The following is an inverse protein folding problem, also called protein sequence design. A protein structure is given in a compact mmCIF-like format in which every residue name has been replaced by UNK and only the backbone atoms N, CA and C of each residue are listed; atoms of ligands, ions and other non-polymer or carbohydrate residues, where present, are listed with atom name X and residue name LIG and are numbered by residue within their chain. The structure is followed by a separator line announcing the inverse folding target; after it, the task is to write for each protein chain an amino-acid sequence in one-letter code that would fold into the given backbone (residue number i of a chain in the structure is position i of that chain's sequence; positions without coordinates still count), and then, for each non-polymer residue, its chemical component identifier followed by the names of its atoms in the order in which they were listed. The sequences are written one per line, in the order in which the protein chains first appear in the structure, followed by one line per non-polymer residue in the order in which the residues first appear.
data_IF_767482628390
#
_entry.id   IF_767482628390
#
_cell.length_a   1.000
_cell.length_b   1.000
_cell.length_c   1.000
_cell.angle_alpha   90.00
_cell.angle_beta   90.00
_cell.angle_gamma   90.00
#
_symmetry.space_group_name_H-M   'P 1'
#
loop_
_entity.id
_entity.type
_entity.pdbx_description
1 polymer ?
#
# COMPACT_ATOMS: atom_id res chain seq x y z
N UNK A 1 19.59 -21.08 -22.77
CA UNK A 1 19.33 -21.48 -21.64
C UNK A 1 18.91 -22.79 -21.48
N UNK A 2 17.40 -23.45 -22.10
CA UNK A 2 17.70 -25.17 -22.38
C UNK A 2 18.51 -25.65 -23.04
N UNK A 3 19.40 -25.48 -23.96
CA UNK A 3 20.43 -25.95 -24.51
C UNK A 3 21.57 -25.99 -23.31
N UNK A 4 21.48 -25.42 -22.67
CA UNK A 4 22.95 -25.36 -21.60
C UNK A 4 22.33 -26.21 -20.48
N UNK A 5 21.36 -26.25 -20.10
CA UNK A 5 20.68 -27.04 -18.92
C UNK A 5 21.02 -28.89 -19.11
N UNK A 6 20.79 -28.69 -21.07
CA UNK A 6 20.51 -30.45 -21.10
C UNK A 6 22.38 -30.45 -21.43
N UNK A 7 23.07 -29.93 -21.61
CA UNK A 7 24.23 -30.39 -21.85
C UNK A 7 25.22 -30.51 -20.35
N UNK A 8 24.66 -29.50 -19.70
CA UNK A 8 24.80 -29.70 -18.11
C UNK A 8 24.15 -30.70 -17.24
N UNK A 9 23.01 -31.72 -18.21
CA UNK A 9 22.45 -32.52 -17.29
C UNK A 9 21.83 -32.67 -16.39
N UNK A 10 21.17 -31.28 -16.39
CA UNK A 10 20.41 -30.73 -15.44
C UNK A 10 18.50 -30.87 -15.89
N UNK A 11 18.52 -31.27 -17.40
CA UNK A 11 17.48 -31.45 -18.00
C UNK A 11 18.21 -32.83 -18.84
N UNK A 12 16.78 -33.63 -18.92
CA UNK A 12 16.41 -34.76 -20.10
C UNK A 12 16.57 -34.62 -21.39
N UNK A 13 15.90 -33.41 -21.72
CA UNK A 13 15.53 -32.61 -23.04
C UNK A 13 15.58 -31.70 -23.14
N UNK A 14 15.82 -30.81 -24.26
CA UNK A 14 15.44 -29.37 -24.86
C UNK A 14 14.59 -29.00 -24.67
N UNK A 15 13.57 -29.74 -24.82
CA UNK A 15 11.78 -29.40 -24.61
C UNK A 15 11.59 -29.51 -23.08
N UNK A 16 12.20 -29.70 -22.45
CA UNK A 16 11.44 -29.94 -20.93
C UNK A 16 11.37 -28.51 -20.24
N UNK A 17 10.34 -28.54 -19.69
CA UNK A 17 9.98 -27.38 -18.67
C UNK A 17 11.31 -27.13 -17.50
N UNK A 18 12.20 -26.42 -17.06
CA UNK A 18 13.05 -26.42 -15.94
C UNK A 18 12.23 -26.22 -15.09
N UNK A 19 13.13 -26.69 -13.96
CA UNK A 19 12.10 -26.24 -12.63
C UNK A 19 13.14 -24.90 -12.08
N UNK A 20 12.60 -24.35 -11.17
CA UNK A 20 12.99 -23.29 -10.57
C UNK A 20 14.62 -23.65 -10.32
N UNK A 21 14.59 -24.47 -9.39
CA UNK A 21 16.29 -24.56 -9.04
C UNK A 21 17.26 -24.70 -9.95
N UNK A 22 16.33 -25.82 -11.20
CA UNK A 22 17.51 -26.04 -12.25
C UNK A 22 17.81 -24.63 -13.46
N UNK A 23 16.65 -23.96 -13.56
CA UNK A 23 16.83 -22.29 -14.21
C UNK A 23 17.62 -21.49 -13.37
N UNK A 24 17.80 -21.66 -11.84
CA UNK A 24 18.17 -20.64 -10.97
C UNK A 24 20.42 -21.47 -11.17
N UNK A 25 20.36 -22.84 -11.00
CA UNK A 25 21.89 -23.51 -11.20
C UNK A 25 22.02 -23.10 -12.90
N UNK A 26 21.19 -23.02 -13.74
CA UNK A 26 22.42 -23.02 -15.01
C UNK A 26 22.51 -21.44 -15.36
N UNK A 27 21.70 -20.27 -14.77
CA UNK A 27 21.91 -19.06 -14.51
C UNK A 27 23.13 -18.84 -13.54
N UNK A 28 23.76 -19.77 -12.60
CA UNK A 28 24.52 -19.44 -11.81
C UNK A 28 25.86 -19.84 -12.64
N UNK A 29 25.90 -20.74 -13.66
CA UNK A 29 26.95 -21.83 -14.71
C UNK A 29 26.85 -20.74 -15.79
N UNK A 30 26.14 -20.21 -16.48
CA UNK A 30 26.43 -19.51 -17.27
C UNK A 30 27.22 -17.67 -17.10
N UNK A 31 26.95 -17.38 -15.84
CA UNK A 31 27.65 -16.22 -15.10
C UNK A 31 28.98 -16.55 -14.85
N UNK A 32 29.27 -17.67 -14.19
CA UNK A 32 30.87 -18.20 -14.21
C UNK A 32 31.37 -18.66 -15.20
N UNK A 33 30.30 -18.85 -16.73
CA UNK A 33 31.46 -19.28 -18.02
C UNK A 33 31.43 -17.40 -18.25
N UNK A 34 30.99 -16.61 -18.26
CA UNK A 34 30.65 -15.19 -19.02
C UNK A 34 32.27 -14.45 -18.25
N UNK A 35 32.13 -14.61 -16.70
CA UNK A 35 33.58 -14.37 -16.00
C UNK A 35 34.84 -14.60 -16.54
N UNK A 36 34.17 -16.13 -16.91
CA UNK A 36 35.86 -16.22 -17.64
C UNK A 36 35.75 -16.51 -18.72
N UNK A 37 35.31 -15.34 -19.43
CA UNK A 37 35.08 -15.11 -20.78
C UNK A 37 34.80 -15.42 -21.68
N UNK A 38 34.20 -16.69 -21.55
CA UNK A 38 33.70 -18.20 -22.48
C UNK A 38 32.75 -18.23 -23.13
N UNK A 39 31.37 -17.27 -22.52
CA UNK A 39 30.40 -16.83 -23.20
C UNK A 39 30.10 -15.10 -22.45
N UNK A 40 29.15 -14.63 -24.04
CA UNK A 40 28.64 -13.33 -23.47
C UNK A 40 26.93 -13.43 -23.30
N UNK A 41 26.48 -12.90 -22.88
CA UNK A 41 25.25 -12.10 -22.84
C UNK A 41 25.06 -11.10 -22.85
N UNK A 42 23.92 -11.37 -24.33
CA UNK A 42 23.57 -9.57 -24.83
C UNK A 42 22.24 -9.11 -24.26
N UNK A 43 22.06 -7.58 -24.68
CA UNK A 43 21.41 -7.07 -23.90
C UNK A 43 19.67 -7.28 -23.57
N UNK A 44 18.93 -8.83 -24.67
CA UNK A 44 18.19 -9.17 -24.97
C UNK A 44 18.46 -10.82 -23.83
N UNK A 45 19.17 -10.78 -23.08
CA UNK A 45 19.56 -11.76 -22.41
C UNK A 45 19.65 -13.32 -22.79
N UNK A 46 20.05 -12.80 -24.35
CA UNK A 46 20.36 -14.42 -24.95
C UNK A 46 22.26 -14.43 -24.42
N UNK A 47 22.44 -15.85 -24.53
CA UNK A 47 23.64 -16.23 -24.39
C UNK A 47 24.32 -16.97 -25.10
N UNK A 48 25.29 -16.81 -25.78
CA UNK A 48 26.11 -16.88 -26.85
C UNK A 48 27.46 -17.52 -26.15
N UNK A 49 28.08 -18.40 -26.59
CA UNK A 49 29.48 -19.18 -26.78
C UNK A 49 30.74 -18.30 -27.30
N UNK A 50 31.56 -17.82 -26.84
CA UNK A 50 32.83 -17.53 -27.69
C UNK A 50 34.02 -18.37 -27.72
N UNK A 51 34.29 -18.24 -29.19
CA UNK A 51 35.53 -19.30 -29.37
C UNK A 51 36.92 -18.90 -28.95
N UNK A 52 37.04 -17.32 -29.11
CA UNK A 52 38.42 -16.75 -29.08
C UNK A 52 37.98 -16.23 -27.65
N UNK A 53 38.05 -16.87 -26.38
CA UNK A 53 38.37 -16.66 -24.63
C UNK A 53 39.57 -16.10 -24.68
N UNK A 54 39.97 -14.81 -24.58
CA UNK A 54 41.37 -14.11 -24.45
C UNK A 54 41.00 -13.38 -23.05
N UNK A 55 42.25 -13.85 -22.03
CA UNK A 55 42.47 -13.25 -20.76
C UNK A 55 42.28 -12.16 -20.64
N UNK A 56 42.13 -11.03 -21.69
CA UNK A 56 41.99 -9.47 -21.67
C UNK A 56 40.58 -9.16 -21.47
N UNK A 57 39.90 -9.99 -22.59
CA UNK A 57 38.57 -10.02 -22.69
C UNK A 57 37.90 -10.32 -21.19
N UNK A 58 38.62 -11.51 -20.70
CA UNK A 58 37.86 -12.13 -19.24
C UNK A 58 38.30 -10.74 -18.16
N UNK A 59 39.29 -10.13 -18.51
CA UNK A 59 39.34 -9.27 -17.45
C UNK A 59 39.01 -8.07 -17.12
N UNK A 60 38.23 -7.28 -18.66
CA UNK A 60 37.60 -6.32 -18.89
C UNK A 60 36.30 -6.62 -18.84
N UNK A 61 35.42 -7.48 -19.16
CA UNK A 61 34.43 -8.14 -18.23
C UNK A 61 34.30 -8.65 -16.91
N UNK A 62 34.78 -8.96 -16.26
CA UNK A 62 35.04 -8.94 -14.71
C UNK A 62 35.21 -7.72 -14.02
N UNK A 63 35.64 -6.71 -14.90
CA UNK A 63 35.99 -5.42 -14.47
C UNK A 63 34.94 -4.95 -14.23
N UNK A 64 33.75 -4.65 -15.59
CA UNK A 64 32.88 -4.05 -15.76
C UNK A 64 31.34 -4.79 -15.36
N UNK A 65 32.01 -5.97 -15.01
CA UNK A 65 30.84 -6.86 -13.70
C UNK A 65 30.77 -6.26 -12.31
N UNK A 66 32.15 -5.90 -12.21
CA UNK A 66 32.61 -5.45 -10.68
C UNK A 66 32.09 -4.06 -10.60
N UNK A 67 32.34 -3.01 -11.57
CA UNK A 67 32.24 -2.23 -11.69
C UNK A 67 30.50 -1.84 -11.43
N UNK A 68 29.92 -2.52 -11.71
CA UNK A 68 28.21 -2.48 -12.09
C UNK A 68 27.76 -3.57 -10.55
N UNK A 69 28.22 -4.21 -10.48
CA UNK A 69 27.85 -4.98 -9.26
C UNK A 69 28.36 -4.26 -7.74
N UNK A 70 29.19 -3.40 -7.99
CA UNK A 70 29.65 -2.41 -6.28
C UNK A 70 29.11 -1.20 -6.17
N UNK A 71 28.22 -1.06 -7.42
CA UNK A 71 27.12 0.15 -7.56
C UNK A 71 25.90 -0.55 -7.18
N UNK A 72 25.34 -1.49 -7.53
CA UNK A 72 24.43 -2.14 -6.97
C UNK A 72 24.21 -2.08 -5.72
N UNK A 73 25.62 -3.03 -4.71
CA UNK A 73 25.92 -2.74 -3.34
C UNK A 73 25.61 -1.88 -2.79
N UNK A 74 26.43 -0.87 -2.94
CA UNK A 74 26.50 0.44 -2.68
C UNK A 74 24.65 1.39 -2.56
N UNK A 75 24.21 0.90 -3.75
CA UNK A 75 22.63 1.61 -4.05
C UNK A 75 21.75 0.91 -2.67
N UNK A 76 21.97 -0.99 -2.25
CA UNK A 76 21.43 -1.56 -1.36
C UNK A 76 21.67 -1.02 -0.24
N UNK A 77 22.56 -0.85 0.03
CA UNK A 77 23.22 0.07 1.39
C UNK A 77 22.47 1.14 1.40
N UNK A 78 22.69 1.96 0.49
CA UNK A 78 21.73 3.53 1.13
C UNK A 78 20.24 2.80 0.86
N UNK A 79 19.71 1.89 0.34
CA UNK A 79 18.39 1.95 0.50
C UNK A 79 17.64 1.29 2.02
N UNK A 80 18.87 0.14 2.56
CA UNK A 80 18.67 0.04 3.62
C UNK A 80 18.84 0.46 5.04
N UNK A 81 19.56 1.76 4.51
CA UNK A 81 20.14 3.09 5.10
C UNK A 81 18.84 3.73 5.55
N UNK A 82 17.83 3.89 5.04
CA UNK A 82 17.06 4.45 4.75
C UNK A 82 16.42 5.95 4.02
N UNK A 83 17.73 5.78 3.13
CA UNK A 83 17.93 7.17 2.44
C UNK A 83 17.20 7.17 1.48
N UNK A 84 16.78 8.34 0.88
CA UNK A 84 16.11 8.60 -0.09
C UNK A 84 17.38 8.43 -1.31
N UNK A 85 17.54 7.15 -1.88
CA UNK A 85 17.94 6.81 -3.07
C UNK A 85 17.42 7.04 -4.26
N UNK A 86 18.21 7.32 -5.42
CA UNK A 86 17.66 7.89 -6.94
C UNK A 86 16.70 6.23 -7.33
N UNK A 87 16.68 5.24 -6.85
CA UNK A 87 15.92 4.33 -7.14
C UNK A 87 14.60 4.53 -6.51
N UNK A 88 14.71 4.66 -5.38
CA UNK A 88 13.24 5.09 -4.71
C UNK A 88 12.81 6.19 -5.25
N UNK A 89 13.40 7.38 -5.72
CA UNK A 89 12.39 8.50 -6.03
C UNK A 89 12.31 8.58 -7.42
N UNK A 90 12.54 7.15 -8.59
CA UNK A 90 12.02 6.85 -9.60
C UNK A 90 10.72 6.37 -9.57
N UNK A 91 11.07 5.44 -8.69
CA UNK A 91 10.13 4.47 -8.68
C UNK A 91 9.06 5.06 -7.84
N UNK A 92 9.22 6.09 -6.94
CA UNK A 92 8.10 7.31 -6.70
C UNK A 92 7.48 8.16 -7.81
N UNK A 93 7.97 8.35 -8.60
CA UNK A 93 7.41 9.31 -9.69
C UNK A 93 7.12 8.00 -10.76
N UNK A 94 7.11 6.81 -11.18
CA UNK A 94 6.64 5.85 -11.66
C UNK A 94 5.56 5.55 -11.23
N UNK A 95 5.47 5.23 -9.93
CA UNK A 95 4.36 5.10 -9.31
C UNK A 95 3.06 6.04 -9.15
N UNK A 96 3.45 7.23 -9.37
CA UNK A 96 2.44 8.73 -9.68
C UNK A 96 2.12 8.74 -10.91
N UNK A 97 3.26 8.36 -11.93
CA UNK A 97 3.02 8.61 -13.03
C UNK A 97 1.86 8.04 -13.76
N UNK A 98 1.60 5.95 -13.08
CA UNK A 98 0.65 5.19 -13.23
C UNK A 98 0.27 5.12 -13.06
N UNK A 99 -0.51 5.82 -11.78
CA UNK A 99 -1.97 6.32 -10.71
C UNK A 99 -2.27 7.68 -11.75
N UNK A 100 -1.67 8.52 -12.35
CA UNK A 100 -2.29 9.71 -13.24
C UNK A 100 -2.59 8.66 -14.46
N UNK A 101 -2.06 7.72 -15.11
CA UNK A 101 -2.55 7.30 -15.88
C UNK A 101 -3.93 6.48 -15.72
N UNK A 102 -4.30 5.98 -14.40
CA UNK A 102 -5.24 5.08 -14.20
C UNK A 102 -6.38 5.89 -13.85
N UNK A 103 -5.62 7.24 -13.12
CA UNK A 103 -7.06 8.06 -13.28
C UNK A 103 -7.69 8.89 -14.49
N UNK A 104 -6.51 9.25 -15.49
CA UNK A 104 -6.85 10.44 -16.81
C UNK A 104 -7.72 9.29 -17.43
N UNK A 105 -7.35 7.56 -17.57
CA UNK A 105 -8.38 6.46 -18.04
C UNK A 105 -9.35 6.67 -17.55
N UNK A 106 -9.43 6.52 -15.95
CA UNK A 106 -11.00 6.43 -15.58
C UNK A 106 -11.84 7.84 -15.73
N UNK A 107 -11.25 8.99 -15.82
CA UNK A 107 -11.79 10.13 -15.95
C UNK A 107 -12.35 10.66 -17.37
N UNK A 108 -11.68 9.77 -18.92
CA UNK A 108 -11.48 9.79 -20.09
C UNK A 108 -13.28 8.62 -20.45
N UNK A 109 -13.81 7.76 -19.33
CA UNK A 109 -14.53 7.09 -19.84
C UNK A 109 -16.01 8.22 -19.70
N UNK A 110 -16.75 7.50 -20.26
CA UNK A 110 -18.08 8.44 -20.16
C UNK A 110 -19.06 8.23 -19.74
N UNK A 111 -19.66 9.19 -18.63
CA UNK A 111 -20.70 8.81 -17.36
C UNK A 111 -21.62 7.64 -17.85
N UNK A 112 -22.33 7.27 -18.60
CA UNK A 112 -23.17 6.11 -18.66
C UNK A 112 -22.34 4.79 -18.06
N UNK A 113 -20.86 5.10 -18.76
CA UNK A 113 -19.91 3.54 -19.17
C UNK A 113 -19.39 3.17 -17.52
N UNK A 114 -18.48 4.98 -16.61
CA UNK A 114 -18.52 4.67 -15.45
C UNK A 114 -19.60 4.37 -14.51
N UNK A 115 -21.10 4.74 -14.64
CA UNK A 115 -21.90 4.14 -13.78
C UNK A 115 -22.04 2.64 -14.11
N UNK A 116 -22.03 2.51 -14.95
CA UNK A 116 -22.17 0.59 -15.54
C UNK A 116 -21.36 -0.34 -14.96
N UNK A 117 -20.17 0.23 -14.91
CA UNK A 117 -18.59 -0.50 -14.59
C UNK A 117 -19.20 -0.09 -12.56
N UNK A 118 -19.08 0.86 -12.32
CA UNK A 118 -19.30 0.88 -10.80
C UNK A 118 -20.36 -0.13 -9.99
N UNK A 119 -21.44 0.32 -10.79
CA UNK A 119 -22.89 -0.80 -11.01
C UNK A 119 -22.42 -2.29 -10.93
N UNK A 120 -21.33 -2.64 -11.96
CA UNK A 120 -20.89 -4.39 -12.02
C UNK A 120 -20.33 -4.83 -10.60
N UNK A 121 -19.16 -3.97 -10.35
CA UNK A 121 -17.90 -3.87 -9.00
C UNK A 121 -19.12 -3.83 -7.50
N UNK A 122 -20.11 -2.97 -7.58
CA UNK A 122 -20.85 -3.03 -6.98
C UNK A 122 -21.76 -4.53 -6.25
N UNK A 123 -22.55 -4.92 -7.75
CA UNK A 123 -22.93 -6.06 -7.44
C UNK A 123 -21.83 -7.16 -7.14
N UNK A 124 -21.12 -7.07 -7.63
CA UNK A 124 -19.56 -8.35 -7.37
C UNK A 124 -19.53 -8.11 -5.65
N UNK A 125 -19.29 -6.96 -5.22
CA UNK A 125 -19.21 -6.82 -4.00
C UNK A 125 -20.15 -6.89 -2.82
N UNK A 126 -21.35 -6.93 -3.39
CA UNK A 126 -22.27 -7.35 -2.94
C UNK A 126 -22.77 -8.49 -3.01
N UNK A 127 -22.47 -9.41 -3.22
CA UNK A 127 -22.38 -11.21 -3.54
C UNK A 127 -20.96 -11.60 -2.65
N UNK A 128 -20.74 -11.21 -2.28
CA UNK A 128 -19.36 -11.63 -1.46
C UNK A 128 -20.21 -11.77 0.08
N UNK A 129 -19.66 -12.90 0.29
CA UNK A 129 -20.16 -13.35 1.84
C UNK A 129 -19.16 -11.90 2.96
N UNK A 130 -19.49 -11.64 4.09
CA UNK A 130 -19.40 -10.58 4.94
C UNK A 130 -17.74 -11.26 5.57
N UNK A 131 -16.97 -11.77 5.16
CA UNK A 131 -15.61 -12.18 5.34
C UNK A 131 -15.07 -11.99 4.18
N UNK A 132 -15.52 -12.01 3.18
CA UNK A 132 -14.14 -11.70 2.08
C UNK A 132 -14.67 -10.33 1.76
N UNK A 133 -15.91 -9.37 1.93
CA UNK A 133 -16.73 -8.12 1.83
C UNK A 133 -14.92 -7.87 2.67
N UNK A 134 -14.93 -8.21 3.72
CA UNK A 134 -13.93 -7.82 4.99
C UNK A 134 -12.24 -7.94 4.28
N UNK A 135 -12.28 -8.89 3.66
CA UNK A 135 -10.95 -9.13 2.89
C UNK A 135 -10.57 -8.15 1.72
N UNK A 136 -10.96 -7.79 1.21
CA UNK A 136 -10.78 -7.18 -0.50
C UNK A 136 -11.20 -5.77 0.49
N UNK A 137 -12.03 -5.00 1.35
CA UNK A 137 -11.56 -4.07 1.97
C UNK A 137 -10.23 -3.39 2.25
N UNK A 138 -9.59 -4.72 3.48
CA UNK A 138 -8.52 -4.83 3.81
C UNK A 138 -7.27 -4.55 2.80
N UNK A 139 -7.43 -5.74 1.86
CA UNK A 139 -6.45 -5.37 0.58
C UNK A 139 -6.63 -4.48 -0.16
N UNK A 140 -7.58 -3.40 -0.70
CA UNK A 140 -7.62 -1.80 -0.73
C UNK A 140 -6.96 -1.18 -0.47
N UNK A 141 -7.49 -1.33 1.31
CA UNK A 141 -6.97 -0.17 2.38
C UNK A 141 -4.95 -0.56 2.33
N UNK A 142 -4.72 -2.01 2.30
CA UNK A 142 -3.22 -2.02 2.70
C UNK A 142 -2.58 -1.60 1.32
N UNK A 143 -3.42 -1.57 0.11
CA UNK A 143 -2.84 -1.22 -1.25
C UNK A 143 -2.60 0.40 -1.42
N UNK A 144 -3.28 0.84 -0.51
CA UNK A 144 -3.46 2.27 -0.65
C UNK A 144 -1.93 2.83 0.47
N UNK A 145 -1.93 2.46 1.48
CA UNK A 145 -1.07 2.24 2.66
C UNK A 145 0.46 2.36 2.09
N UNK A 146 0.52 1.26 0.80
CA UNK A 146 1.76 0.91 0.71
C UNK A 146 2.15 2.07 -0.79
N UNK A 147 1.35 2.32 -1.00
CA UNK A 147 1.50 4.09 -1.83
C UNK A 147 1.07 5.31 -1.25
N UNK A 148 1.68 5.16 -0.15
CA UNK A 148 1.78 6.38 0.95
C UNK A 148 0.45 7.34 1.38
N UNK A 149 -0.30 6.62 0.98
CA UNK A 149 -2.17 7.15 1.48
C UNK A 149 -2.20 6.44 2.84
N UNK A 150 -2.57 7.51 3.91
CA UNK A 150 -2.67 7.31 5.11
C UNK A 150 -4.37 7.17 4.42
N UNK A 151 -4.90 5.99 5.58
CA UNK A 151 -6.48 5.54 5.24
C UNK A 151 -7.40 6.08 6.07
N UNK A 152 -7.44 6.63 7.27
CA UNK A 152 -8.15 7.81 7.82
C UNK A 152 -8.05 9.09 7.80
N UNK A 153 -6.74 9.20 6.89
CA UNK A 153 -7.20 10.76 6.82
C UNK A 153 -8.18 10.73 5.09
N UNK A 154 -7.85 9.59 4.27
CA UNK A 154 -8.50 9.44 3.34
C UNK A 154 -10.38 9.48 3.65
N UNK A 155 -9.80 8.79 4.39
CA UNK A 155 -11.80 8.36 4.93
C UNK A 155 -12.52 9.62 5.84
N UNK A 156 -11.46 9.95 5.92
CA UNK A 156 -12.29 11.99 6.97
C UNK A 156 -12.50 12.68 5.67
N UNK A 157 -11.37 12.67 4.98
CA UNK A 157 -11.56 13.72 2.71
C UNK A 157 -12.95 12.86 2.42
N UNK A 158 -13.06 11.93 2.14
CA UNK A 158 -14.34 11.10 1.94
C UNK A 158 -15.46 11.31 2.45
N UNK A 159 -15.99 11.19 3.91
CA UNK A 159 -16.96 12.15 4.76
C UNK A 159 -16.75 13.75 4.38
N UNK A 160 -16.15 14.43 4.71
CA UNK A 160 -15.92 16.00 4.30
C UNK A 160 -16.44 15.89 2.63
N UNK A 161 -15.89 15.13 1.96
CA UNK A 161 -16.67 15.30 0.69
C UNK A 161 -18.08 15.82 0.49
N UNK A 162 -18.92 15.43 1.22
CA UNK A 162 -20.14 15.59 1.13
C UNK A 162 -20.98 16.31 1.84
N UNK A 163 -21.76 17.28 1.35
CA UNK A 163 -22.90 18.16 2.11
C UNK A 163 -23.69 17.09 3.46
N UNK A 164 -23.76 18.26 4.35
CA UNK A 164 -24.41 17.42 5.16
C UNK A 164 -25.66 16.84 4.66
N UNK A 165 -26.93 17.31 3.74
CA UNK A 165 -27.52 16.39 3.59
C UNK A 165 -27.69 15.88 2.47
N UNK A 166 -26.59 15.42 1.45
CA UNK A 166 -26.11 14.32 1.34
C UNK A 166 -25.32 13.27 1.96
N UNK A 167 -25.05 13.59 3.04
CA UNK A 167 -25.12 12.81 4.02
C UNK A 167 -25.48 11.90 4.96
N UNK A 168 -26.68 12.62 5.31
CA UNK A 168 -27.62 12.67 5.82
C UNK A 168 -28.52 11.22 5.15
N UNK A 169 -28.46 11.55 4.03
CA UNK A 169 -29.85 11.05 3.22
C UNK A 169 -29.22 9.67 3.16
N UNK A 170 -27.62 9.43 2.81
CA UNK A 170 -27.14 8.31 2.81
C UNK A 170 -26.91 7.27 3.81
N UNK A 171 -27.15 8.04 5.04
CA UNK A 171 -27.03 7.54 6.46
C UNK A 171 -28.40 6.68 6.55
N UNK A 172 -29.64 7.67 6.56
CA UNK A 172 -30.77 7.10 6.15
C UNK A 172 -31.07 6.13 5.50
N UNK A 173 -30.45 5.81 3.84
CA UNK A 173 -30.26 4.88 3.42
C UNK A 173 -29.88 3.29 3.40
N UNK A 174 -28.60 3.76 4.43
CA UNK A 174 -27.52 2.99 4.57
C UNK A 174 -28.29 2.08 5.97
N UNK A 175 -28.88 2.43 7.38
CA UNK A 175 -29.56 2.63 7.98
C UNK A 175 -31.08 1.47 7.85
N UNK A 176 -31.86 1.59 6.86
CA UNK A 176 -32.82 1.13 6.22
C UNK A 176 -32.11 -0.13 6.11
N UNK A 177 -31.43 -0.02 4.92
CA UNK A 177 -30.64 -1.62 4.67
C UNK A 177 -30.03 -2.55 5.45
N UNK A 178 -29.27 -1.75 6.39
CA UNK A 178 -28.89 -2.40 7.90
C UNK A 178 -30.32 -3.31 8.13
N UNK A 179 -31.04 -2.97 8.75
CA UNK A 179 -32.10 -2.81 9.71
C UNK A 179 -32.72 -4.28 9.05
N UNK A 180 -32.88 -4.19 7.26
CA UNK A 180 -33.20 -5.08 6.90
C UNK A 180 -32.30 -6.58 6.63
N UNK A 181 -31.27 -6.55 7.26
CA UNK A 181 -30.37 -7.83 7.32
C UNK A 181 -31.18 -8.99 8.41
N UNK A 182 -30.93 -9.91 8.81
CA UNK A 182 -31.00 -10.80 9.56
C UNK A 182 -29.88 -10.26 10.27
N UNK A 183 -30.41 -10.70 12.00
CA UNK A 183 -29.55 -10.19 13.42
C UNK A 183 -28.09 -10.92 13.29
N UNK A 184 -27.65 -12.09 12.91
CA UNK A 184 -26.02 -12.42 12.59
C UNK A 184 -25.45 -11.64 11.42
N UNK A 185 -26.18 -11.52 10.40
CA UNK A 185 -25.71 -10.80 9.85
C UNK A 185 -24.88 -9.05 9.53
N UNK A 186 -26.19 -8.22 10.95
CA UNK A 186 -25.81 -7.10 11.60
C UNK A 186 -24.78 -7.17 12.29
N UNK A 187 -24.56 -7.76 13.38
CA UNK A 187 -23.32 -8.49 14.57
C UNK A 187 -22.34 -8.46 13.05
N UNK A 188 -22.27 -9.61 12.27
CA UNK A 188 -20.81 -9.58 11.44
C UNK A 188 -20.47 -8.63 11.02
N UNK A 189 -21.76 -7.73 10.00
CA UNK A 189 -21.04 -6.71 8.84
C UNK A 189 -20.62 -5.42 10.55
N UNK A 190 -21.43 -5.29 11.66
CA UNK A 190 -20.59 -3.97 12.97
C UNK A 190 -19.05 -4.76 13.44
N UNK A 191 -19.07 -5.93 13.42
CA UNK A 191 -17.91 -6.53 13.88
C UNK A 191 -16.53 -6.13 12.95
N UNK A 192 -17.12 -6.60 11.30
CA UNK A 192 -16.25 -6.59 10.51
C UNK A 192 -15.55 -4.69 10.46
N UNK A 193 -16.96 -3.92 10.46
CA UNK A 193 -16.46 -2.89 10.21
C UNK A 193 -15.29 -2.02 11.80
N UNK A 194 -16.04 -2.53 12.33
CA UNK A 194 -14.98 -2.28 13.71
C UNK A 194 -13.74 -2.35 13.61
N UNK A 195 -12.86 -3.93 13.37
CA UNK A 195 -11.85 -4.24 13.24
C UNK A 195 -11.11 -3.71 11.97
N UNK A 196 -11.65 -3.48 10.57
CA UNK A 196 -11.63 -2.16 9.75
C UNK A 196 -11.06 -1.47 10.22
N UNK A 197 -11.79 -0.04 11.37
CA UNK A 197 -10.99 0.69 11.77
C UNK A 197 -10.36 0.90 12.54
N UNK A 198 -10.24 -0.28 13.42
CA UNK A 198 -9.03 -0.39 14.71
C UNK A 198 -7.59 -0.63 13.89
N UNK A 199 -8.10 -1.54 12.54
CA UNK A 199 -6.66 -1.78 11.81
C UNK A 199 -6.17 0.17 11.21
N UNK A 200 -6.91 0.85 10.73
CA UNK A 200 -6.44 1.69 10.10
C UNK A 200 -6.47 2.77 10.98
N UNK A 201 -7.12 3.16 11.74
CA UNK A 201 -6.90 4.11 12.72
C UNK A 201 -8.24 5.35 12.99
N UNK A 202 -9.33 4.74 11.68
CA UNK A 202 -10.34 5.58 11.76
C UNK A 202 -11.34 5.53 13.39
N UNK A 203 -11.74 6.97 13.32
CA UNK A 203 -12.41 7.19 14.61
C UNK A 203 -13.76 7.08 14.37
N UNK A 204 -14.65 6.58 15.65
CA UNK A 204 -15.92 6.49 15.90
C UNK A 204 -16.64 7.99 15.77
N UNK A 205 -17.88 7.81 14.74
CA UNK A 205 -18.83 8.79 15.00
C UNK A 205 -18.72 9.67 13.37
N UNK A 206 -19.17 10.77 13.31
CA UNK A 206 -19.92 11.44 12.21
C UNK A 206 -20.18 13.27 12.52
N UNK A 207 -20.35 13.86 11.40
CA UNK A 207 -20.20 14.15 9.84
C UNK A 207 -19.09 15.30 10.08
N UNK A 208 -18.15 16.05 10.70
CA UNK A 208 -17.34 17.21 10.32
C UNK A 208 -16.24 15.98 10.83
N UNK A 209 -15.29 16.01 9.84
CA UNK A 209 -14.07 16.01 10.78
C UNK A 209 -13.25 17.08 11.27
N UNK A 210 -13.77 18.36 10.51
CA UNK A 210 -13.20 19.62 10.60
C UNK A 210 -13.58 19.62 12.36
N UNK A 211 -14.93 19.58 12.81
CA UNK A 211 -15.30 19.66 14.15
C UNK A 211 -14.54 18.66 15.02
N UNK A 212 -14.40 17.56 14.37
CA UNK A 212 -13.54 16.43 14.98
C UNK A 212 -12.17 16.88 15.45
N UNK A 213 -11.27 17.68 14.22
CA UNK A 213 -9.98 17.89 14.51
C UNK A 213 -9.74 18.89 15.27
N UNK A 214 -10.65 19.83 15.49
CA UNK A 214 -10.17 20.93 16.48
C UNK A 214 -10.97 20.81 17.85
N UNK A 215 -12.00 19.39 18.10
CA UNK A 215 -12.70 19.02 19.52
C UNK A 215 -10.98 17.68 19.63
N UNK A 216 -10.30 17.61 19.21
CA UNK A 216 -9.60 16.39 19.42
C UNK A 216 -8.14 16.89 19.52
N UNK A 217 -8.00 18.17 19.02
CA UNK A 217 -6.68 19.18 19.44
C UNK A 217 -7.00 19.92 20.62
N UNK A 218 -8.49 20.03 21.26
CA UNK A 218 -8.67 20.75 22.10
C UNK A 218 -8.78 19.56 23.59
N UNK A 219 -8.87 18.07 23.21
CA UNK A 219 -9.13 17.20 24.06
C UNK A 219 -7.50 16.56 24.57
N UNK A 220 -7.21 16.39 25.88
CA UNK A 220 -5.85 16.01 26.65
C UNK A 220 -6.19 14.57 25.61
N UNK A 221 -5.02 13.94 25.50
CA UNK A 221 -4.64 12.39 24.53
C UNK A 221 -4.80 11.41 25.31
N UNK A 222 -4.91 11.50 26.75
CA UNK A 222 -4.78 10.41 27.64
C UNK A 222 -5.55 10.52 29.22
N UNK A 223 -6.53 9.50 29.49
CA UNK A 223 -7.24 9.54 30.63
C UNK A 223 -6.47 10.46 31.40
N UNK A 224 -5.38 10.23 31.99
CA UNK A 224 -4.58 11.31 33.08
C UNK A 224 -4.67 12.63 32.92
N UNK A 225 -4.84 13.05 31.52
CA UNK A 225 -4.91 14.27 31.29
C UNK A 225 -5.73 15.14 31.46
N UNK A 226 -6.82 14.17 30.70
CA UNK A 226 -8.69 14.64 31.63
C UNK A 226 -8.39 14.83 32.77
N UNK A 227 -8.27 13.83 33.54
CA UNK A 227 -8.37 14.40 35.05
C UNK A 227 -7.80 15.23 35.45
N UNK A 228 -6.44 15.67 35.18
CA UNK A 228 -5.82 16.72 35.64
C UNK A 228 -6.04 18.15 35.06
N UNK A 229 -7.28 17.80 33.85
CA UNK A 229 -7.47 19.19 33.48
C UNK A 229 -8.89 19.36 34.32
N UNK A 230 -9.65 18.46 34.33
CA UNK A 230 -10.92 18.30 35.19
C UNK A 230 -10.95 19.27 37.17
N UNK A 231 -9.30 18.57 37.79
CA UNK A 231 -9.21 19.31 38.96
C UNK A 231 -8.83 20.71 38.97
N UNK A 232 -8.09 21.43 37.27
CA UNK A 232 -7.68 22.33 37.34
C UNK A 232 -8.76 23.65 37.00
N UNK A 233 -9.94 23.04 36.59
CA UNK A 233 -11.14 23.72 36.72
C UNK A 233 -11.82 23.97 38.05
N UNK A 234 -12.04 23.16 38.35
CA UNK A 234 -13.01 23.19 39.86
C UNK A 234 -11.84 23.77 41.13
N UNK A 235 -10.67 23.80 40.84
CA UNK A 235 -9.92 24.62 41.82
C UNK A 235 -9.99 26.33 41.42
N UNK A 236 -10.59 26.91 39.90
CA UNK A 236 -10.39 28.03 39.92
C UNK A 236 -11.80 28.77 40.27
N UNK A 237 -12.57 27.52 41.03
CA UNK A 237 -14.55 28.59 40.65
C UNK A 237 -14.76 28.68 42.23
N UNK A 238 -14.25 28.70 43.09
CA UNK A 238 -14.36 28.84 44.52
C UNK A 238 -13.96 29.94 45.05
N UNK A 239 -13.80 31.26 44.61
CA UNK A 239 -13.02 32.72 45.15
C UNK A 239 -14.78 32.49 45.67
N UNK A 240 -14.66 32.53 47.04
CA UNK A 240 -16.04 33.54 48.21
C UNK A 240 -16.05 34.44 48.22
N UNK A 241 -17.12 35.16 47.41
CA UNK A 241 -18.15 36.43 48.09
C UNK A 241 -18.70 36.34 49.47
N UNK A 242 -17.86 36.85 50.60
CA UNK A 242 -18.34 37.58 51.76
C UNK A 242 -17.59 38.33 51.93
N UNK A 243 -18.21 39.81 51.98
CA UNK A 243 -18.50 40.40 52.48
C UNK A 243 -17.65 41.91 52.59
N UNK A 244 -18.38 43.13 52.25
CA UNK A 244 -18.58 43.73 53.61
C UNK A 244 -19.20 45.10 53.03
N UNK A 245 -20.70 45.80 52.96
CA UNK A 245 -21.31 47.20 53.76
C UNK A 245 -20.55 48.30 53.35
N UNK A 246 -21.68 49.16 52.57
CA UNK A 246 -22.14 49.85 53.45
C UNK A 246 -23.18 50.86 52.83
N UNK A 247 -24.09 51.20 54.03
CA UNK A 247 -25.32 51.85 53.84
C UNK A 247 -26.07 51.35 55.29
#
# INVERSE_FOLDING_TARGET
MEVVATLAGMSSSRTEALTPSQVRSARAALRALGRAGMAECDVDGQWAIRADASAEHAQSSATAYRCVHDQVVEERCEYRAGGVSQWSVQQAAELKANRAREQAWWDGLEAPERAERRRARQEEFAGLSVVEQERVKIELAERRVRAGVDEAARHDAWVDGHTMDAWVRRSIERQYRYQRLPEPLQQAKAAAWQRHRERFGIARGTPLATSRREHAAALPSTAAGRDEEFLLVDSGGRTTRRDVETG
#
